data_IF_268981303896
#
_entry.id   IF_268981303896
#
_cell.length_a   1.000
_cell.length_b   1.000
_cell.length_c   1.000
_cell.angle_alpha   90.00
_cell.angle_beta   90.00
_cell.angle_gamma   90.00
#
_symmetry.space_group_name_H-M   'P 1'
#
loop_
_entity.id
_entity.type
_entity.pdbx_description
1 polymer ?
#
# COMPACT_ATOMS: atom_id res chain seq x y z
N UNK A 1 1.88 -11.39 -13.45
CA UNK A 1 2.32 -10.22 -11.61
C UNK A 1 0.75 -10.58 -11.04
N UNK A 2 1.24 -10.93 -10.20
CA UNK A 2 0.05 -11.33 -8.86
C UNK A 2 0.33 -9.91 -8.31
N UNK A 3 -0.78 -9.16 -8.36
CA UNK A 3 -0.86 -7.88 -7.34
C UNK A 3 -1.82 -8.00 -6.08
N UNK A 4 -0.99 -8.51 -4.93
CA UNK A 4 -1.70 -8.93 -3.62
C UNK A 4 -2.22 -7.33 -3.09
N UNK A 5 -3.01 -7.59 -2.57
CA UNK A 5 -3.21 -5.96 -1.75
C UNK A 5 -3.26 -6.47 -0.63
N UNK A 6 -1.64 -5.33 0.29
CA UNK A 6 -1.40 -5.86 1.43
C UNK A 6 -2.44 -5.27 2.40
N UNK A 7 -2.55 -3.87 2.14
CA UNK A 7 -4.01 -3.45 3.67
C UNK A 7 -3.74 -2.08 2.79
N UNK A 8 -5.51 -1.57 2.74
CA UNK A 8 -5.12 0.15 2.41
C UNK A 8 -5.60 0.76 4.31
N UNK A 9 -4.30 1.27 4.51
CA UNK A 9 -4.20 1.41 6.00
C UNK A 9 -4.50 2.82 5.94
N UNK A 10 -5.13 2.99 7.01
CA UNK A 10 -5.84 4.21 7.42
C UNK A 10 -6.69 4.99 5.91
N UNK A 11 -7.64 4.80 5.68
CA UNK A 11 -8.39 5.32 4.58
C UNK A 11 -9.00 6.45 5.79
N UNK A 12 -8.85 7.64 5.68
CA UNK A 12 -9.11 8.80 5.71
C UNK A 12 -10.06 9.99 5.40
N UNK A 13 -11.13 10.35 5.88
CA UNK A 13 -11.92 11.20 5.23
C UNK A 13 -11.74 12.74 5.68
N UNK A 14 -11.17 13.34 4.37
CA UNK A 14 -10.74 14.80 4.59
C UNK A 14 -12.13 15.74 4.49
N UNK A 15 -12.99 16.23 5.27
CA UNK A 15 -14.39 17.13 5.37
C UNK A 15 -13.88 18.29 4.85
N UNK A 16 -12.75 18.94 4.56
CA UNK A 16 -12.31 20.29 4.35
C UNK A 16 -11.77 20.12 2.89
N UNK A 17 -11.92 19.20 1.91
CA UNK A 17 -12.13 18.85 0.22
C UNK A 17 -12.37 17.80 -0.24
N UNK A 18 -13.52 16.85 0.99
CA UNK A 18 -15.01 15.90 0.29
C UNK A 18 -14.47 15.10 -0.52
N UNK A 19 -12.73 14.91 0.22
CA UNK A 19 -11.89 13.33 -0.56
C UNK A 19 -12.20 12.72 1.01
N UNK A 20 -11.84 11.03 0.19
CA UNK A 20 -11.32 10.39 0.67
C UNK A 20 -9.72 9.84 0.15
N UNK A 21 -8.99 9.76 1.30
CA UNK A 21 -7.51 9.87 1.12
C UNK A 21 -7.08 8.46 2.12
N UNK A 22 -6.20 7.10 1.14
CA UNK A 22 -5.77 6.67 1.59
C UNK A 22 -4.05 6.26 0.92
N UNK A 23 -2.94 5.39 2.22
CA UNK A 23 -2.14 4.57 1.42
C UNK A 23 -2.46 3.71 1.24
N UNK A 24 -2.13 2.83 -0.06
CA UNK A 24 -2.73 1.59 -0.67
C UNK A 24 -0.94 0.93 -1.12
N UNK A 25 -0.90 -0.24 0.19
CA UNK A 25 0.25 -0.90 -0.12
C UNK A 25 0.03 -1.90 -1.34
N UNK A 26 0.91 -2.50 -2.47
CA UNK A 26 0.59 -3.53 -3.16
C UNK A 26 1.81 -4.28 -2.81
N UNK A 27 2.10 -5.00 -2.95
CA UNK A 27 2.45 -6.28 -2.80
C UNK A 27 2.93 -6.82 -4.21
N UNK A 28 4.25 -7.16 -4.95
CA UNK A 28 4.34 -7.50 -6.21
C UNK A 28 5.49 -8.27 -6.23
N UNK A 29 5.75 -9.02 -7.40
CA UNK A 29 7.41 -9.88 -7.00
C UNK A 29 8.25 -9.21 -6.88
N UNK A 30 8.21 -7.59 -7.24
CA UNK A 30 9.53 -7.02 -6.92
C UNK A 30 9.58 -6.46 -5.88
N UNK A 31 8.80 -6.25 -4.87
CA UNK A 31 8.63 -5.40 -3.25
C UNK A 31 7.36 -4.95 -3.30
N UNK A 32 7.32 -4.42 -2.23
CA UNK A 32 6.01 -3.57 -1.77
C UNK A 32 5.96 -2.01 -2.39
N UNK A 33 4.75 -1.67 -3.06
CA UNK A 33 4.63 -0.70 -3.42
C UNK A 33 3.66 0.26 -2.44
N UNK A 34 4.12 1.61 -2.67
CA UNK A 34 3.04 2.18 -2.24
C UNK A 34 2.64 3.29 -2.38
N UNK A 35 1.35 3.72 -3.19
CA UNK A 35 0.80 4.70 -3.58
C UNK A 35 -0.23 5.40 -2.78
N UNK A 36 0.29 6.55 -2.86
CA UNK A 36 -0.81 7.52 -1.78
C UNK A 36 -1.96 7.85 -2.86
N UNK A 37 -3.22 7.16 -2.73
CA UNK A 37 -4.55 7.26 -3.36
C UNK A 37 -5.68 8.51 -3.08
N UNK A 38 -6.07 9.21 -3.65
CA UNK A 38 -7.43 10.11 -3.24
C UNK A 38 -8.53 10.03 -4.03
N UNK A 39 -9.73 10.16 -3.82
CA UNK A 39 -10.93 10.20 -4.71
C UNK A 39 -11.89 11.45 -3.97
N UNK A 40 -12.28 11.87 -5.05
CA UNK A 40 -13.36 12.79 -4.59
C UNK A 40 -15.16 11.71 -3.69
N UNK A 41 -15.48 11.82 -2.92
CA UNK A 41 -16.72 11.05 -2.56
C UNK A 41 -17.52 11.41 -1.71
N UNK A 42 -18.50 11.34 -1.55
CA UNK A 42 -20.00 11.69 -0.28
C UNK A 42 -19.14 11.11 1.28
N UNK A 43 -19.46 11.41 1.96
CA UNK A 43 -18.81 11.24 3.22
C UNK A 43 -20.48 9.80 3.43
N UNK A 44 -21.21 9.43 2.70
CA UNK A 44 -22.23 8.44 3.12
C UNK A 44 -21.48 7.10 2.27
N UNK A 45 -20.67 7.32 1.77
CA UNK A 45 -19.91 6.29 1.14
C UNK A 45 -18.95 5.80 1.84
N UNK A 46 -19.92 4.04 1.56
CA UNK A 46 -19.30 3.25 3.14
C UNK A 46 -18.07 3.11 2.84
N UNK A 47 -16.90 2.79 3.86
CA UNK A 47 -15.25 2.39 4.13
C UNK A 47 -15.08 1.78 3.09
N UNK A 48 -16.17 0.32 2.85
CA UNK A 48 -15.42 -0.56 1.90
C UNK A 48 -15.37 -0.66 0.70
N UNK A 49 -16.16 0.39 0.24
CA UNK A 49 -16.29 0.85 -1.10
C UNK A 49 -15.23 1.95 -1.13
N UNK A 50 -15.12 3.06 -0.10
CA UNK A 50 -13.64 3.70 -0.27
C UNK A 50 -12.83 3.16 -0.61
N UNK A 51 -12.46 1.71 0.31
CA UNK A 51 -11.22 1.73 0.07
C UNK A 51 -10.79 0.78 -1.21
N UNK A 52 -12.53 -0.21 -1.73
CA UNK A 52 -11.70 -0.86 -3.26
C UNK A 52 -11.42 0.03 -4.12
N UNK A 53 -12.14 1.40 -4.33
CA UNK A 53 -12.10 2.45 -5.24
C UNK A 53 -10.72 2.88 -4.84
N UNK A 54 -9.82 3.45 -3.95
CA UNK A 54 -8.51 3.24 -3.68
C UNK A 54 -7.58 2.18 -3.84
N UNK A 55 -7.98 1.53 -3.94
CA UNK A 55 -7.15 -0.16 -4.33
C UNK A 55 -6.89 0.06 -6.17
N UNK A 56 -8.11 0.34 -6.77
CA UNK A 56 -8.27 -0.06 -7.76
C UNK A 56 -7.13 1.42 -8.52
N UNK A 57 -7.33 2.33 -7.42
CA UNK A 57 -6.66 3.72 -8.53
C UNK A 57 -5.00 3.14 -8.16
N UNK A 58 -4.59 2.98 -7.15
CA UNK A 58 -3.30 1.62 -6.44
C UNK A 58 -2.89 1.05 -8.19
N UNK A 59 -3.80 0.56 -8.46
CA UNK A 59 -3.33 -0.91 -8.96
C UNK A 59 -3.27 -0.33 -10.71
N UNK A 60 -4.03 0.85 -10.93
CA UNK A 60 -4.69 1.58 -12.32
C UNK A 60 -2.83 2.16 -12.63
N UNK A 61 -2.72 2.90 -11.30
CA UNK A 61 -1.08 3.62 -11.56
C UNK A 61 0.47 2.91 -11.56
N UNK A 62 -0.01 1.29 -10.74
CA UNK A 62 1.25 0.80 -10.49
C UNK A 62 1.03 -0.01 -12.48
N UNK A 63 0.22 -0.18 -12.71
CA UNK A 63 0.44 -0.49 -14.54
C UNK A 63 0.23 0.46 -15.33
N UNK A 64 -0.16 1.51 -14.82
CA UNK A 64 0.42 2.39 -15.80
C UNK A 64 1.44 3.27 -15.59
N UNK A 65 2.71 2.40 -14.79
CA UNK A 65 4.35 2.65 -14.52
C UNK A 65 4.22 4.42 -14.01
N UNK A 66 3.44 4.93 -13.89
CA UNK A 66 3.74 6.09 -13.17
C UNK A 66 4.60 6.28 -12.07
N UNK A 67 5.60 7.36 -12.26
CA UNK A 67 6.50 7.93 -11.10
C UNK A 67 6.35 8.24 -9.99
N UNK A 68 5.29 8.44 -9.85
CA UNK A 68 5.00 8.82 -7.83
C UNK A 68 4.99 7.52 -7.14
N UNK A 69 5.84 6.80 -7.30
CA UNK A 69 6.07 5.23 -5.94
C UNK A 69 6.94 5.47 -5.62
N UNK A 70 6.49 5.30 -3.61
CA UNK A 70 7.06 4.74 -2.58
C UNK A 70 7.50 3.33 -3.10
N UNK A 71 8.32 3.33 -3.23
CA UNK A 71 9.02 2.00 -3.87
C UNK A 71 10.15 1.73 -2.38
N UNK A 72 9.75 0.37 -1.64
CA UNK A 72 10.64 0.12 -0.54
C UNK A 72 10.70 -1.54 -1.11
N UNK A 73 12.22 -1.59 -1.51
CA UNK A 73 12.50 -2.95 -1.45
C UNK A 73 12.33 -3.39 -0.49
N UNK A 74 12.10 -4.81 -0.65
CA UNK A 74 11.93 -5.95 0.57
C UNK A 74 13.29 -5.71 1.67
N UNK A 75 13.63 -5.16 2.72
CA UNK A 75 14.80 -5.78 2.99
C UNK A 75 15.66 -6.42 3.08
N UNK A 76 16.25 -7.18 2.36
CA UNK A 76 16.96 -8.24 2.48
C UNK A 76 16.95 -8.35 3.88
N UNK A 77 16.39 -9.42 4.12
CA UNK A 77 16.54 -9.83 5.99
C UNK A 77 17.85 -11.02 5.59
N UNK A 78 18.39 -9.80 6.64
CA UNK A 78 20.03 -10.39 6.93
C UNK A 78 19.71 -11.78 7.70
N UNK A 79 20.50 -13.08 6.75
CA UNK A 79 20.94 -14.22 6.90
C UNK A 79 20.75 -14.00 8.73
N UNK A 80 19.96 -14.55 9.88
CA UNK A 80 20.24 -14.60 11.04
C UNK A 80 21.07 -16.27 10.99
N UNK A 81 21.78 -15.80 10.65
CA UNK A 81 23.32 -16.44 10.85
C UNK A 81 23.47 -17.57 12.08
N UNK A 82 23.05 -18.44 12.33
CA UNK A 82 23.12 -18.99 13.71
C UNK A 82 25.05 -18.82 14.67
N UNK A 83 24.62 -19.52 15.70
CA UNK A 83 25.76 -20.21 16.82
C UNK A 83 26.34 -19.46 17.39
N UNK A 84 25.76 -19.08 18.81
CA UNK A 84 26.93 -19.22 20.15
C UNK A 84 26.61 -19.91 21.02
N UNK A 85 26.69 -21.79 20.96
CA UNK A 85 26.69 -22.39 21.55
C UNK A 85 27.74 -21.66 22.78
N UNK A 86 27.17 -20.95 23.79
CA UNK A 86 27.92 -21.05 25.23
C UNK A 86 28.47 -22.66 26.34
N UNK A 87 29.53 -22.91 25.43
CA UNK A 87 30.26 -23.86 26.41
C UNK A 87 31.39 -22.65 27.41
N UNK A 88 31.14 -22.79 28.74
CA UNK A 88 31.93 -22.59 29.75
C UNK A 88 31.17 -22.81 31.16
#
# INVERSE_FOLDING_TARGET
MQIKTVAALDVRYNAGSGMFEALVSLQTDDGIFRYPCMFDGNINVPISIAAHRLTQQAKSRHEARSDLRAFRKYAKTAPHSGNGSLAA
#
